data_IF_545172447099
#
_entry.id   IF_545172447099
#
_cell.length_a   1.000
_cell.length_b   1.000
_cell.length_c   1.000
_cell.angle_alpha   90.00
_cell.angle_beta   90.00
_cell.angle_gamma   90.00
#
_symmetry.space_group_name_H-M   'P 1'
#
loop_
_entity.id
_entity.type
_entity.pdbx_description
1 polymer ?
#
# COMPACT_ATOMS: atom_id res chain seq x y z
N UNK A 1 32.56 0.80 -55.52
CA UNK A 1 33.03 2.53 -55.18
C UNK A 1 32.87 2.70 -56.46
N UNK A 2 31.06 3.49 -56.63
CA UNK A 2 30.34 4.47 -57.83
C UNK A 2 29.39 3.03 -58.19
N UNK A 3 28.08 3.29 -57.95
CA UNK A 3 26.63 3.84 -57.93
C UNK A 3 25.63 3.94 -56.87
N UNK A 4 25.86 4.57 -55.57
CA UNK A 4 25.28 4.53 -54.64
C UNK A 4 24.62 6.10 -54.54
N UNK A 5 24.66 6.92 -55.39
CA UNK A 5 24.01 8.39 -55.57
C UNK A 5 23.03 8.32 -56.09
N UNK A 6 22.89 7.94 -57.18
CA UNK A 6 22.12 8.49 -58.89
C UNK A 6 20.45 8.02 -58.63
N UNK A 7 19.95 8.07 -57.85
CA UNK A 7 18.70 7.53 -58.23
C UNK A 7 17.63 7.44 -56.70
N UNK A 8 17.51 7.95 -55.68
CA UNK A 8 16.27 8.71 -55.64
C UNK A 8 15.54 10.05 -54.39
N UNK A 9 16.37 11.08 -54.53
CA UNK A 9 16.20 12.29 -54.23
C UNK A 9 15.27 12.73 -55.44
N UNK A 10 13.65 12.32 -55.35
CA UNK A 10 12.77 13.40 -55.85
C UNK A 10 12.50 14.13 -54.88
N UNK A 11 12.58 15.15 -54.90
CA UNK A 11 12.15 16.54 -53.68
C UNK A 11 10.94 16.76 -54.47
N UNK A 12 9.73 16.54 -53.75
CA UNK A 12 8.68 17.62 -54.06
C UNK A 12 8.85 18.67 -53.40
N UNK A 13 10.02 19.30 -53.86
CA UNK A 13 9.28 20.83 -53.29
C UNK A 13 8.93 21.66 -53.98
N UNK A 14 7.97 22.13 -54.65
CA UNK A 14 6.71 22.81 -55.35
C UNK A 14 5.26 22.51 -54.42
N UNK A 15 4.93 23.05 -53.57
CA UNK A 15 3.83 23.77 -53.22
C UNK A 15 3.61 24.61 -51.62
N UNK A 16 4.53 25.21 -51.47
CA UNK A 16 4.30 26.14 -50.10
C UNK A 16 2.81 26.97 -50.63
N UNK A 17 2.17 27.41 -49.79
CA UNK A 17 1.06 28.77 -49.77
C UNK A 17 -0.29 28.50 -50.44
N UNK A 18 -0.97 27.93 -49.37
CA UNK A 18 -2.97 27.68 -49.04
C UNK A 18 -3.01 26.79 -48.03
N UNK A 19 -2.71 26.28 -46.86
CA UNK A 19 -3.47 25.68 -46.26
C UNK A 19 -3.68 26.44 -44.28
N UNK A 20 -3.51 27.70 -44.33
CA UNK A 20 -3.95 28.54 -43.40
C UNK A 20 -5.17 28.35 -42.83
N UNK A 21 -5.78 27.83 -42.13
CA UNK A 21 -7.08 27.81 -41.63
C UNK A 21 -8.07 26.44 -42.33
N UNK A 22 -7.38 25.36 -41.57
CA UNK A 22 -8.48 24.23 -41.63
C UNK A 22 -7.41 22.84 -40.94
N UNK A 23 -8.16 22.33 -39.92
CA UNK A 23 -7.14 21.04 -39.90
C UNK A 23 -7.55 19.94 -40.65
N UNK A 24 -5.93 19.83 -40.92
CA UNK A 24 -5.45 18.93 -42.19
C UNK A 24 -4.75 18.02 -41.76
N UNK A 25 -5.03 16.60 -41.39
CA UNK A 25 -4.72 15.71 -41.24
C UNK A 25 -3.43 15.43 -42.18
N UNK A 26 -2.10 15.66 -42.30
CA UNK A 26 -1.53 15.43 -43.01
C UNK A 26 -0.84 14.11 -43.02
N UNK A 27 -1.17 13.57 -43.92
CA UNK A 27 -0.91 11.76 -43.97
C UNK A 27 0.05 11.51 -45.25
N UNK A 28 1.43 11.11 -45.06
CA UNK A 28 2.27 10.83 -45.55
C UNK A 28 2.71 9.20 -45.72
N UNK A 29 2.34 8.92 -47.34
CA UNK A 29 2.61 7.63 -47.16
C UNK A 29 3.95 7.29 -47.93
N UNK A 30 4.80 6.43 -47.32
CA UNK A 30 6.15 6.20 -47.61
C UNK A 30 6.38 4.32 -47.89
N UNK A 31 5.97 4.31 -49.54
CA UNK A 31 6.77 3.06 -49.88
C UNK A 31 7.76 2.68 -50.17
N UNK A 32 8.05 1.55 -49.00
CA UNK A 32 9.80 0.65 -49.87
C UNK A 32 9.26 -0.63 -50.05
N UNK A 33 9.74 -0.88 -51.20
CA UNK A 33 10.04 -2.66 -51.95
C UNK A 33 11.19 -3.12 -50.58
N UNK A 34 10.83 -4.28 -50.21
CA UNK A 34 11.80 -5.40 -49.21
C UNK A 34 11.60 -6.86 -49.91
N UNK A 35 12.91 -7.16 -50.65
CA UNK A 35 12.34 -8.35 -51.69
C UNK A 35 11.20 -8.49 -52.54
N UNK A 36 10.31 -9.37 -52.65
CA UNK A 36 9.00 -9.32 -53.52
C UNK A 36 7.86 -8.96 -52.58
N UNK A 37 8.17 -8.09 -51.59
CA UNK A 37 7.03 -7.74 -50.91
C UNK A 37 6.87 -5.95 -50.85
N UNK A 38 5.85 -5.19 -50.99
CA UNK A 38 5.77 -4.01 -50.81
C UNK A 38 5.49 -3.76 -49.27
N UNK A 39 6.40 -2.69 -48.72
CA UNK A 39 5.69 -2.10 -47.50
C UNK A 39 5.44 -0.90 -47.83
N UNK A 40 4.22 -0.67 -47.22
CA UNK A 40 3.92 0.55 -47.21
C UNK A 40 3.28 1.69 -45.76
N UNK A 41 4.08 2.08 -45.58
CA UNK A 41 4.27 3.30 -44.24
C UNK A 41 3.43 4.40 -44.02
N UNK A 42 2.59 4.21 -43.22
CA UNK A 42 1.21 5.50 -43.36
C UNK A 42 1.03 6.38 -42.03
N UNK A 43 1.97 7.28 -42.36
CA UNK A 43 2.37 8.54 -41.35
C UNK A 43 1.25 9.08 -41.02
N UNK A 44 0.67 9.62 -39.35
CA UNK A 44 -0.25 10.26 -39.19
C UNK A 44 0.50 11.27 -37.97
N UNK A 45 0.26 12.17 -38.30
CA UNK A 45 0.95 13.09 -37.33
C UNK A 45 0.14 13.57 -36.48
N UNK A 46 0.02 12.74 -35.45
CA UNK A 46 -0.25 13.31 -33.62
C UNK A 46 0.32 13.05 -32.49
N UNK A 47 1.35 11.55 -32.38
CA UNK A 47 2.04 11.24 -31.58
C UNK A 47 3.48 10.55 -32.00
N UNK A 48 4.50 11.44 -32.21
CA UNK A 48 5.51 10.36 -32.41
C UNK A 48 6.35 9.18 -31.81
N UNK A 49 5.80 9.20 -30.26
CA UNK A 49 6.05 8.41 -28.89
C UNK A 49 5.15 6.97 -29.51
N UNK A 50 4.03 6.68 -29.69
CA UNK A 50 3.87 5.51 -29.97
C UNK A 50 3.95 4.90 -31.20
N UNK A 51 4.65 5.40 -32.76
CA UNK A 51 5.02 4.74 -33.75
C UNK A 51 6.29 3.93 -33.19
N UNK A 52 7.02 5.11 -32.79
CA UNK A 52 8.62 4.11 -32.59
C UNK A 52 8.49 3.01 -31.63
N UNK A 53 7.44 3.00 -30.78
CA UNK A 53 7.01 1.84 -30.43
C UNK A 53 6.71 0.43 -31.20
N UNK A 54 6.07 0.89 -32.21
CA UNK A 54 5.48 -0.20 -33.15
C UNK A 54 6.60 -0.74 -34.14
N UNK A 55 7.43 -0.10 -33.98
CA UNK A 55 8.53 -0.11 -35.35
C UNK A 55 9.97 -1.16 -34.60
N UNK A 56 9.83 -0.83 -33.74
CA UNK A 56 11.17 -1.02 -33.35
C UNK A 56 11.44 -2.82 -32.79
N UNK A 57 10.26 -3.22 -31.55
CA UNK A 57 10.87 -4.35 -30.72
C UNK A 57 9.33 -5.44 -31.64
N UNK A 58 9.53 -6.24 -32.32
CA UNK A 58 8.93 -7.83 -32.37
C UNK A 58 9.97 -8.55 -32.70
N UNK A 59 11.09 -8.53 -31.80
CA UNK A 59 12.23 -9.73 -31.32
C UNK A 59 11.42 -10.90 -29.84
N UNK A 60 11.79 -12.08 -30.17
CA UNK A 60 11.31 -13.07 -29.24
C UNK A 60 12.25 -12.45 -27.71
N UNK A 61 13.01 -12.10 -27.80
CA UNK A 61 13.92 -12.06 -26.87
C UNK A 61 13.25 -11.00 -25.55
N UNK A 62 12.56 -10.06 -26.35
CA UNK A 62 11.67 -8.68 -25.38
C UNK A 62 10.71 -9.03 -25.06
N UNK A 63 9.82 -9.69 -25.36
CA UNK A 63 8.58 -10.23 -25.22
C UNK A 63 8.45 -10.57 -23.31
N UNK A 64 9.57 -11.33 -22.82
CA UNK A 64 9.81 -11.39 -21.52
C UNK A 64 9.93 -9.82 -20.76
N UNK A 65 10.89 -9.27 -21.27
CA UNK A 65 10.80 -8.06 -20.48
C UNK A 65 9.73 -6.78 -20.33
N UNK A 66 8.73 -7.06 -21.52
CA UNK A 66 7.65 -6.17 -21.41
C UNK A 66 6.71 -7.19 -20.48
N UNK A 67 6.55 -8.24 -20.37
CA UNK A 67 5.92 -9.12 -19.59
C UNK A 67 5.97 -8.49 -17.76
N UNK A 68 7.69 -8.80 -17.40
CA UNK A 68 7.82 -7.80 -16.58
C UNK A 68 7.38 -6.53 -16.36
N UNK A 69 7.25 -5.75 -17.08
CA UNK A 69 7.17 -4.94 -16.72
C UNK A 69 5.77 -4.18 -16.83
N UNK A 70 5.08 -5.30 -17.57
CA UNK A 70 3.54 -5.41 -17.53
C UNK A 70 2.93 -5.78 -15.66
N UNK A 71 3.60 -6.49 -15.73
CA UNK A 71 3.68 -7.53 -14.38
C UNK A 71 3.92 -6.22 -12.90
N UNK A 72 5.31 -5.77 -13.10
CA UNK A 72 5.48 -4.70 -12.27
C UNK A 72 4.48 -3.89 -12.33
N UNK A 73 4.08 -3.23 -13.33
CA UNK A 73 2.93 -2.09 -13.36
C UNK A 73 2.08 -2.37 -12.93
N UNK A 74 1.55 -3.67 -12.74
CA UNK A 74 -0.18 -4.38 -12.16
C UNK A 74 0.25 -4.29 -10.83
N UNK A 75 1.33 -4.64 -10.67
CA UNK A 75 2.01 -5.27 -8.83
C UNK A 75 1.75 -3.95 -8.37
N UNK A 76 2.53 -2.85 -8.80
CA UNK A 76 2.41 -1.28 -8.49
C UNK A 76 1.13 -0.73 -8.01
N UNK A 77 0.17 -1.30 -9.33
CA UNK A 77 -1.26 -0.82 -8.97
C UNK A 77 -2.20 -1.37 -8.02
N UNK A 78 -1.59 -2.86 -7.56
CA UNK A 78 -2.59 -3.67 -7.40
C UNK A 78 -2.20 -3.36 -5.48
N UNK A 79 -1.32 -2.27 -5.11
CA UNK A 79 -1.40 -2.06 -3.84
C UNK A 79 -1.67 -1.25 -3.14
N UNK A 80 -2.76 -1.56 -2.64
CA UNK A 80 -3.75 -0.05 -2.01
C UNK A 80 -2.99 0.78 -1.88
N UNK A 81 -3.48 2.11 -2.56
CA UNK A 81 -2.28 3.69 -1.97
C UNK A 81 -2.27 4.27 -0.67
N UNK A 82 -3.05 3.54 0.19
CA UNK A 82 -2.89 3.51 1.58
C UNK A 82 -1.89 2.72 1.85
N UNK A 83 -1.84 1.60 1.69
CA UNK A 83 -0.46 0.95 2.31
C UNK A 83 1.01 1.29 2.19
N UNK A 84 0.70 1.88 0.71
CA UNK A 84 2.30 2.76 0.28
C UNK A 84 2.38 3.96 0.55
N UNK A 85 1.37 4.76 1.12
CA UNK A 85 1.81 5.65 2.32
C UNK A 85 2.24 5.23 3.58
N UNK A 86 1.87 4.36 4.25
CA UNK A 86 2.18 3.22 5.32
C UNK A 86 3.38 3.00 5.90
N UNK A 87 3.87 2.64 4.52
CA UNK A 87 5.42 2.17 4.86
C UNK A 87 6.34 3.21 4.56
N UNK A 88 6.24 4.35 3.76
CA UNK A 88 7.29 5.32 4.05
C UNK A 88 7.06 6.06 4.77
N UNK A 89 6.30 6.38 5.49
CA UNK A 89 5.74 6.56 6.82
C UNK A 89 6.39 5.98 7.41
N UNK A 90 6.19 4.78 7.69
CA UNK A 90 7.03 4.11 8.83
C UNK A 90 8.80 3.76 8.36
N UNK A 91 9.10 4.04 7.81
CA UNK A 91 10.82 4.45 7.27
C UNK A 91 10.84 5.83 7.89
N UNK A 92 9.84 6.48 7.95
CA UNK A 92 10.91 7.82 8.55
C UNK A 92 10.49 7.80 9.70
N UNK A 93 9.59 6.93 10.39
CA UNK A 93 9.33 7.24 12.06
C UNK A 93 10.47 6.22 12.82
N UNK A 94 10.86 4.95 11.75
CA UNK A 94 12.01 4.30 12.13
C UNK A 94 13.02 5.36 12.36
N UNK A 95 13.49 6.08 11.56
CA UNK A 95 14.78 6.58 11.33
C UNK A 95 14.40 8.05 12.82
N UNK A 96 13.40 8.45 13.47
CA UNK A 96 13.26 9.36 14.11
C UNK A 96 13.13 8.38 15.53
N UNK A 97 12.65 7.22 15.59
CA UNK A 97 13.28 6.08 16.79
C UNK A 97 14.48 5.80 16.97
N UNK A 98 15.50 5.66 16.17
CA UNK A 98 16.59 5.48 16.09
C UNK A 98 17.72 7.29 16.60
N UNK A 99 16.77 8.30 16.41
CA UNK A 99 17.31 9.36 17.25
C UNK A 99 16.78 9.47 18.71
N UNK A 100 15.77 9.07 18.56
CA UNK A 100 14.96 9.37 19.82
C UNK A 100 14.51 8.01 20.54
N UNK A 101 15.43 7.09 20.88
CA UNK A 101 14.63 5.70 20.82
C UNK A 101 14.01 5.70 22.63
N UNK A 102 14.15 6.70 23.62
CA UNK A 102 12.99 6.66 24.60
C UNK A 102 11.96 7.24 24.68
N UNK A 103 11.48 7.88 23.25
CA UNK A 103 9.97 8.79 23.14
C UNK A 103 9.13 7.46 22.50
N UNK A 104 8.27 7.56 24.14
CA UNK A 104 6.94 6.51 23.65
C UNK A 104 6.13 6.65 22.53
N UNK A 105 6.04 7.73 22.26
CA UNK A 105 4.97 8.70 21.34
C UNK A 105 5.49 8.24 20.17
N UNK A 106 6.90 8.22 19.77
CA UNK A 106 7.49 7.62 18.50
C UNK A 106 7.23 6.21 18.33
N UNK A 107 7.49 5.66 19.16
CA UNK A 107 7.10 3.49 19.09
C UNK A 107 5.78 3.62 18.89
N UNK A 108 4.65 4.72 19.69
CA UNK A 108 3.69 4.20 19.37
C UNK A 108 2.98 4.39 17.95
N UNK A 109 3.71 6.23 17.35
CA UNK A 109 3.35 5.82 15.93
C UNK A 109 3.53 5.46 15.02
N UNK A 110 4.89 4.55 15.12
CA UNK A 110 5.77 3.58 14.68
C UNK A 110 4.45 2.63 14.54
N UNK A 111 4.04 2.11 15.36
CA UNK A 111 3.16 0.74 15.89
C UNK A 111 2.11 1.20 14.90
N UNK A 112 1.37 2.12 15.14
CA UNK A 112 0.15 2.29 14.81
C UNK A 112 0.08 2.28 13.13
N UNK A 113 1.50 2.33 12.40
CA UNK A 113 1.97 2.49 11.25
C UNK A 113 2.09 1.39 10.70
N UNK A 114 2.82 0.51 11.19
CA UNK A 114 2.85 -0.83 10.90
C UNK A 114 2.07 -1.84 11.55
N UNK A 115 1.05 -1.74 11.56
CA UNK A 115 -0.17 -2.37 11.82
C UNK A 115 -1.09 -1.65 10.95
N UNK A 116 -1.31 -0.68 10.46
CA UNK A 116 -2.29 -0.53 9.36
C UNK A 116 -1.95 -0.76 8.03
N UNK A 117 -0.17 -1.07 7.68
CA UNK A 117 0.45 -2.14 6.84
C UNK A 117 0.36 -3.30 6.82
N UNK A 118 -0.45 -4.23 8.08
CA UNK A 118 -0.65 -5.40 8.48
C UNK A 118 0.57 -5.75 8.71
N UNK A 119 1.83 -5.50 9.25
CA UNK A 119 2.84 -5.82 9.95
C UNK A 119 2.78 -5.62 11.38
N UNK A 120 1.85 -6.60 11.57
CA UNK A 120 1.34 -6.78 12.99
C UNK A 120 2.67 -7.33 14.39
N UNK A 121 3.29 -8.29 13.82
CA UNK A 121 4.18 -8.66 15.00
C UNK A 121 5.42 -7.48 14.88
N UNK A 122 5.88 -6.47 13.77
CA UNK A 122 6.83 -5.30 14.30
C UNK A 122 5.80 -4.62 15.18
N UNK A 123 4.75 -4.32 14.81
CA UNK A 123 3.89 -3.48 15.49
C UNK A 123 4.00 -3.46 17.04
N UNK A 124 3.93 -4.69 17.69
CA UNK A 124 4.08 -5.66 18.32
C UNK A 124 5.00 -4.65 19.46
N UNK A 125 6.22 -5.22 18.66
CA UNK A 125 7.46 -5.00 19.87
C UNK A 125 7.53 -3.43 19.72
N UNK A 126 7.23 -2.11 18.65
CA UNK A 126 6.81 -0.89 19.37
C UNK A 126 6.11 -0.54 20.39
N UNK A 127 5.02 -1.43 20.25
CA UNK A 127 3.97 -1.08 21.28
C UNK A 127 3.97 -1.80 22.58
N UNK A 128 4.96 -2.39 22.71
CA UNK A 128 5.71 -3.21 23.51
C UNK A 128 6.42 -2.17 24.04
N UNK A 129 7.81 -1.39 23.61
CA UNK A 129 8.62 -0.34 24.58
C UNK A 129 7.89 0.90 24.60
N UNK A 130 6.55 1.55 23.73
CA UNK A 130 5.50 2.05 24.52
C UNK A 130 4.78 1.88 25.67
N UNK A 131 4.28 0.69 25.42
CA UNK A 131 4.03 0.47 27.42
C UNK A 131 5.41 0.06 28.36
N UNK A 132 6.37 -0.47 28.23
CA UNK A 132 7.49 -0.19 29.08
C UNK A 132 8.13 1.19 29.52
N UNK A 133 7.69 2.11 28.57
CA UNK A 133 8.01 3.58 28.95
C UNK A 133 7.48 4.26 29.57
N UNK A 134 5.72 3.88 29.33
CA UNK A 134 5.07 4.34 30.29
C UNK A 134 3.75 3.37 30.26
N UNK A 135 3.86 2.26 31.36
CA UNK A 135 3.59 1.48 32.12
C UNK A 135 2.03 1.54 32.19
N UNK A 136 1.78 2.67 32.72
CA UNK A 136 0.03 2.97 33.04
C UNK A 136 -0.83 3.51 32.09
N UNK A 137 -0.38 3.39 30.52
CA UNK A 137 -1.33 4.04 29.72
C UNK A 137 -2.23 3.24 29.24
N UNK A 138 -3.29 3.29 29.48
CA UNK A 138 -4.13 2.56 28.92
C UNK A 138 -4.54 2.76 27.75
N UNK A 139 -4.22 3.42 26.84
CA UNK A 139 -4.11 3.45 25.40
C UNK A 139 -3.05 2.71 25.04
N UNK A 140 -1.69 2.60 25.03
CA UNK A 140 -1.01 2.02 24.79
C UNK A 140 -1.02 0.54 24.77
N UNK A 141 -1.76 -0.05 25.91
CA UNK A 141 -2.30 -1.43 26.02
C UNK A 141 -3.51 -1.53 25.31
N UNK A 142 -4.15 -0.45 25.07
CA UNK A 142 -5.30 -1.29 23.76
C UNK A 142 -4.45 -1.12 22.74
N UNK A 143 -3.95 0.07 22.02
CA UNK A 143 -3.33 -0.33 20.72
C UNK A 143 -2.25 -2.00 20.48
N UNK A 144 -1.36 -2.40 21.62
CA UNK A 144 -0.73 -3.51 22.15
C UNK A 144 -1.73 -4.83 21.83
N UNK A 145 -3.00 -4.75 22.84
CA UNK A 145 -3.61 -5.56 22.19
C UNK A 145 -4.61 -6.15 21.54
N UNK A 146 -4.54 -4.76 20.54
CA UNK A 146 -5.17 -4.78 19.12
C UNK A 146 -4.37 -5.52 17.94
N UNK A 147 -3.03 -5.51 18.37
CA UNK A 147 -1.89 -6.39 17.58
C UNK A 147 -1.48 -7.47 17.72
N UNK A 148 -1.68 -8.09 19.48
CA UNK A 148 -1.75 -8.90 19.92
C UNK A 148 -3.30 -10.10 19.38
N UNK A 149 -4.69 -9.11 19.69
CA UNK A 149 -5.51 -9.74 18.51
C UNK A 149 -5.35 -10.26 17.21
N UNK A 150 -4.64 -9.66 16.17
CA UNK A 150 -4.10 -9.30 14.66
C UNK A 150 -3.40 -10.84 14.73
N UNK A 151 -2.68 -10.69 15.54
CA UNK A 151 -1.67 -12.12 15.26
C UNK A 151 -2.10 -13.30 16.12
N UNK A 152 -3.41 -13.65 16.30
CA UNK A 152 -4.24 -14.49 17.15
C UNK A 152 -3.35 -15.42 18.71
N UNK A 153 -2.36 -13.89 19.48
CA UNK A 153 -2.12 -14.15 20.39
C UNK A 153 -2.94 -13.79 21.59
N UNK A 154 -3.62 -14.35 22.15
CA UNK A 154 -5.05 -13.69 23.02
C UNK A 154 -4.66 -14.46 24.67
N UNK A 155 -3.71 -14.98 24.99
CA UNK A 155 -2.67 -14.97 25.90
C UNK A 155 -2.57 -13.87 26.68
N UNK A 156 -1.27 -12.90 25.75
CA UNK A 156 -1.00 -11.71 25.52
C UNK A 156 -1.59 -10.54 26.36
N UNK A 157 -2.60 -10.99 25.60
CA UNK A 157 -3.90 -9.83 25.99
C UNK A 157 -3.84 -9.54 27.33
N UNK A 158 -4.49 -10.92 28.26
CA UNK A 158 -4.61 -11.14 29.28
C UNK A 158 -3.42 -10.61 30.30
N UNK A 159 -2.30 -11.26 29.75
CA UNK A 159 -0.87 -9.86 30.81
C UNK A 159 -1.31 -8.69 30.64
N UNK A 160 -1.76 -8.51 29.47
CA UNK A 160 -1.28 -6.93 29.03
C UNK A 160 -2.38 -6.11 30.01
N UNK A 161 -3.42 -6.59 30.38
CA UNK A 161 -4.41 -5.79 30.64
C UNK A 161 -5.01 -6.34 32.52
N UNK A 162 -3.86 -7.37 32.86
CA UNK A 162 -3.60 -7.70 34.06
C UNK A 162 -3.58 -6.47 35.44
N UNK A 163 -2.89 -5.22 35.01
CA UNK A 163 -2.38 -4.53 35.69
C UNK A 163 -3.36 -3.45 36.03
N UNK A 164 -4.26 -3.42 35.22
CA UNK A 164 -5.01 -2.57 35.18
C UNK A 164 -6.75 -3.24 35.42
N UNK A 165 -7.14 -4.46 35.66
CA UNK A 165 -8.19 -4.52 36.61
C UNK A 165 -7.62 -4.46 38.54
N UNK A 166 -8.40 -4.33 39.05
CA UNK A 166 -9.74 -3.56 39.11
C UNK A 166 -9.59 -2.24 39.52
N UNK A 167 -9.45 -1.37 38.41
CA UNK A 167 -9.84 0.31 38.97
C UNK A 167 -11.49 0.31 38.67
N UNK A 168 -11.85 0.64 40.23
CA UNK A 168 -13.82 0.63 40.70
C UNK A 168 -13.52 2.47 40.35
N UNK A 169 -13.25 3.06 39.62
CA UNK A 169 -13.26 4.18 39.02
C UNK A 169 -14.54 4.30 37.81
N UNK A 170 -15.87 5.31 38.46
CA UNK A 170 -16.90 5.16 37.79
C UNK A 170 -16.76 6.52 36.56
N UNK A 171 -15.52 6.87 36.26
CA UNK A 171 -15.17 8.26 35.74
C UNK A 171 -14.78 7.50 33.88
N UNK A 172 -14.38 6.22 33.55
CA UNK A 172 -13.80 5.66 32.71
C UNK A 172 -14.44 4.45 32.34
N UNK A 173 -16.22 4.18 32.17
CA UNK A 173 -17.36 2.96 32.56
C UNK A 173 -16.68 3.14 30.45
N UNK A 174 -16.48 4.41 29.35
CA UNK A 174 -16.90 3.79 28.06
C UNK A 174 -15.44 3.28 27.61
N UNK A 175 -14.34 3.50 27.87
CA UNK A 175 -13.55 2.95 27.47
C UNK A 175 -13.03 1.52 28.09
N UNK A 176 -13.12 1.26 29.10
CA UNK A 176 -12.90 -0.10 30.09
C UNK A 176 -14.25 -1.05 28.97
N UNK A 177 -15.14 -0.37 28.44
CA UNK A 177 -16.39 -1.47 27.95
C UNK A 177 -15.23 -1.94 26.80
N UNK A 178 -14.41 -1.03 26.26
CA UNK A 178 -13.58 -1.70 24.81
C UNK A 178 -12.57 -3.04 25.71
N UNK A 179 -12.13 -2.73 26.77
CA UNK A 179 -11.27 -3.55 27.40
C UNK A 179 -11.89 -4.92 27.88
N UNK A 180 -12.92 -5.15 28.70
CA UNK A 180 -13.32 -6.13 28.98
C UNK A 180 -14.33 -6.82 27.60
N UNK A 181 -14.61 -6.13 26.52
CA UNK A 181 -14.89 -6.64 25.24
C UNK A 181 -13.64 -7.26 24.77
N UNK A 182 -12.54 -6.87 24.46
CA UNK A 182 -11.40 -7.61 24.48
C UNK A 182 -10.65 -9.16 25.08
N UNK A 183 -10.90 -8.25 26.47
CA UNK A 183 -10.34 -9.66 27.26
C UNK A 183 -11.82 -10.80 27.36
N UNK A 184 -12.91 -10.87 27.72
CA UNK A 184 -14.03 -11.58 27.32
C UNK A 184 -13.66 -12.42 26.01
N UNK A 185 -13.51 -11.47 24.77
CA UNK A 185 -13.09 -12.27 23.41
C UNK A 185 -11.75 -13.18 24.05
N UNK A 186 -10.82 -12.71 24.57
CA UNK A 186 -9.54 -13.73 24.84
C UNK A 186 -10.00 -14.73 25.59
N UNK A 187 -10.46 -14.55 26.75
CA UNK A 187 -10.81 -15.62 27.51
C UNK A 187 -12.14 -16.73 26.80
N UNK A 188 -12.47 -16.26 25.78
CA UNK A 188 -13.35 -17.32 25.22
C UNK A 188 -12.08 -18.49 23.94
N UNK A 189 -11.24 -17.51 23.50
CA UNK A 189 -10.44 -18.03 22.69
C UNK A 189 -9.67 -19.09 23.19
N UNK A 190 -9.09 -18.88 24.63
CA UNK A 190 -8.36 -19.56 25.10
C UNK A 190 -9.30 -20.51 25.94
N UNK A 191 -10.39 -20.77 25.54
CA UNK A 191 -11.68 -22.01 26.47
C UNK A 191 -11.96 -21.58 28.08
N UNK A 192 -11.36 -20.44 28.52
CA UNK A 192 -12.08 -20.43 29.86
C UNK A 192 -13.63 -19.47 30.01
N UNK A 193 -14.59 -20.27 29.12
CA UNK A 193 -15.50 -19.33 29.23
C UNK A 193 -16.54 -19.00 30.40
N UNK A 194 -15.95 -19.80 31.55
CA UNK A 194 -16.87 -20.14 32.63
C UNK A 194 -16.32 -17.31 33.37
N UNK A 195 -14.92 -17.57 32.87
CA UNK A 195 -14.28 -16.37 33.57
C UNK A 195 -14.86 -15.14 32.30
N UNK A 196 -14.76 -15.61 30.51
CA UNK A 196 -15.55 -14.99 30.28
C UNK A 196 -17.10 -14.66 30.46
N UNK A 197 -18.06 -15.40 30.48
CA UNK A 197 -19.49 -15.11 31.42
C UNK A 197 -19.45 -14.18 32.65
N UNK A 198 -18.87 -13.96 33.53
CA UNK A 198 -18.75 -13.20 34.34
C UNK A 198 -17.90 -12.12 34.26
N UNK A 199 -17.38 -11.93 33.74
CA UNK A 199 -16.88 -10.54 32.79
C UNK A 199 -18.28 -9.85 32.29
N UNK A 200 -18.52 -10.98 31.18
CA UNK A 200 -19.93 -10.28 30.47
C UNK A 200 -20.88 -9.72 31.13
N UNK A 201 -21.54 -10.53 32.60
CA UNK A 201 -22.47 -10.27 33.69
C UNK A 201 -22.11 -8.92 34.07
N UNK A 202 -20.53 -8.80 34.75
CA UNK A 202 -20.27 -7.31 34.86
C UNK A 202 -20.47 -6.11 33.80
N UNK A 203 -20.17 -6.64 32.69
CA UNK A 203 -20.65 -6.07 31.50
C UNK A 203 -21.96 -5.23 31.24
N UNK A 204 -22.84 -6.01 31.21
CA UNK A 204 -24.21 -5.83 31.11
C UNK A 204 -24.52 -4.90 31.89
N UNK A 205 -24.06 -5.19 32.70
CA UNK A 205 -24.86 -3.74 34.38
C UNK A 205 -24.45 -2.38 33.53
N UNK A 206 -23.60 -2.05 32.95
CA UNK A 206 -23.12 -0.56 32.66
C UNK A 206 -23.91 -0.38 31.30
N UNK A 207 -24.68 -1.59 30.76
CA UNK A 207 -25.44 -0.76 29.08
C UNK A 207 -24.99 -0.63 27.91
N UNK A 208 -23.99 -1.07 27.93
CA UNK A 208 -22.94 -0.87 26.76
C UNK A 208 -22.98 -2.61 25.73
N UNK A 209 -22.89 -2.22 24.50
CA UNK A 209 -22.62 -3.28 23.82
C UNK A 209 -21.42 -3.67 23.28
N UNK A 210 -20.80 -4.75 22.66
CA UNK A 210 -19.68 -4.71 22.41
C UNK A 210 -19.46 -4.61 20.85
N UNK A 211 -18.87 -3.56 20.38
CA UNK A 211 -18.87 -3.07 18.88
C UNK A 211 -17.94 -4.41 18.56
N UNK A 212 -18.58 -5.28 17.78
CA UNK A 212 -18.19 -6.00 16.56
C UNK A 212 -17.73 -5.42 15.58
N UNK A 213 -16.53 -4.56 15.29
CA UNK A 213 -15.23 -4.37 14.77
C UNK A 213 -14.63 -5.85 13.70
#
# INVERSE_FOLDING_TARGET
MEDFLTGAFIVFAALAILSFIAGWISMIIIAKKVSDTWVIFLVIAHLPTLVIFSILHWSHAKKRIWLYLLAIGFGLCCIPLNKWQGTILAENLTKQVETNPKDPELHFKLGQTLLSIDRNEEAIVHFQKATQLVPNSLTYAMYLSRSYRKNSDFKNILITFEPFLPLNDDLHESVYSEVYCRLEKAYREEGYNDIANEYLAHFAQTGFTCRSD
#
